data_IF_232901673480
#
_entry.id   IF_232901673480
#
_cell.length_a   1.000
_cell.length_b   1.000
_cell.length_c   1.000
_cell.angle_alpha   90.00
_cell.angle_beta   90.00
_cell.angle_gamma   90.00
#
_symmetry.space_group_name_H-M   'P 1'
#
loop_
_entity.id
_entity.type
_entity.pdbx_description
1 polymer ?
#
# COMPACT_ATOMS: atom_id res chain seq x y z
N UNK A 1 -12.80 -44.84 -5.92
CA UNK A 1 -12.96 -44.26 -4.30
C UNK A 1 -11.83 -43.81 -3.69
N UNK A 2 -10.70 -42.76 -4.67
CA UNK A 2 -9.74 -42.43 -3.92
C UNK A 2 -9.68 -40.91 -4.28
N UNK A 3 -9.61 -40.18 -2.91
CA UNK A 3 -10.29 -38.66 -3.22
C UNK A 3 -9.68 -38.26 -3.88
N UNK A 4 -9.68 -36.64 -4.54
CA UNK A 4 -9.54 -35.38 -4.70
C UNK A 4 -9.30 -34.24 -3.41
N UNK A 5 -7.91 -34.49 -3.08
CA UNK A 5 -7.72 -33.25 -1.78
C UNK A 5 -6.95 -32.62 -2.70
N UNK A 6 -7.75 -31.62 -3.26
CA UNK A 6 -7.78 -30.03 -3.99
C UNK A 6 -7.20 -29.77 -2.76
N UNK A 7 -5.82 -29.57 -2.22
CA UNK A 7 -5.34 -28.74 -1.21
C UNK A 7 -5.70 -27.18 -1.93
N UNK A 8 -6.26 -26.61 -1.73
CA UNK A 8 -6.22 -24.77 -1.65
C UNK A 8 -4.91 -24.07 -1.21
N UNK A 9 -3.99 -24.53 -1.44
CA UNK A 9 -3.10 -23.54 -1.56
C UNK A 9 -2.94 -22.70 -2.00
N UNK A 10 -3.98 -21.12 -2.09
CA UNK A 10 -4.07 -20.30 -2.67
C UNK A 10 -3.09 -19.29 -2.25
N UNK A 11 -2.13 -19.68 -2.43
CA UNK A 11 -0.90 -18.55 -2.34
C UNK A 11 -0.71 -17.68 -3.25
N UNK A 12 -1.20 -16.61 -3.14
CA UNK A 12 -1.87 -15.53 -3.87
C UNK A 12 -0.21 -15.44 -4.85
N UNK A 13 -0.31 -16.04 -5.94
CA UNK A 13 0.92 -15.71 -6.98
C UNK A 13 0.35 -14.10 -7.50
N UNK A 14 1.46 -13.38 -7.21
CA UNK A 14 1.23 -11.78 -7.37
C UNK A 14 1.36 -11.94 -9.30
N UNK A 15 0.84 -11.29 -10.06
CA UNK A 15 0.28 -11.68 -11.32
C UNK A 15 1.76 -10.78 -11.53
N UNK A 16 2.65 -11.61 -12.40
CA UNK A 16 3.69 -11.22 -12.73
C UNK A 16 3.28 -9.82 -14.49
N UNK A 17 3.99 -9.15 -14.14
CA UNK A 17 3.39 -8.03 -15.05
C UNK A 17 4.56 -7.51 -15.66
N UNK A 18 4.57 -7.42 -16.85
CA UNK A 18 5.97 -7.41 -18.14
C UNK A 18 5.54 -5.35 -18.47
N UNK A 19 7.02 -5.18 -18.80
CA UNK A 19 6.85 -3.48 -19.36
C UNK A 19 7.73 -3.71 -20.66
N UNK A 20 7.66 -2.26 -21.29
CA UNK A 20 8.28 -2.17 -22.68
C UNK A 20 8.45 -1.37 -23.06
N UNK A 21 8.63 -0.46 -23.92
CA UNK A 21 8.70 0.86 -24.51
C UNK A 21 8.57 0.62 -26.00
N UNK A 22 7.49 1.35 -26.60
CA UNK A 22 7.52 1.03 -28.02
C UNK A 22 8.22 2.39 -28.89
N UNK A 23 8.26 2.09 -30.36
CA UNK A 23 8.97 2.86 -31.31
C UNK A 23 8.62 4.41 -30.99
N UNK A 24 7.01 4.97 -30.67
CA UNK A 24 6.87 6.14 -30.28
C UNK A 24 7.49 6.76 -29.11
N UNK A 25 7.69 5.75 -28.14
CA UNK A 25 8.13 5.92 -26.89
C UNK A 25 7.18 5.89 -25.82
N UNK A 26 5.86 5.24 -25.74
CA UNK A 26 5.09 5.07 -24.68
C UNK A 26 5.61 3.55 -24.15
N UNK A 27 5.30 3.76 -23.09
CA UNK A 27 5.37 2.92 -21.89
C UNK A 27 4.62 2.13 -21.43
N UNK A 28 4.36 0.54 -22.34
CA UNK A 28 3.02 -0.92 -22.00
C UNK A 28 3.47 -1.41 -21.02
N UNK A 29 2.04 -1.82 -20.52
CA UNK A 29 2.19 -3.42 -19.66
C UNK A 29 1.44 -3.96 -19.97
N UNK A 30 1.47 -5.11 -19.67
CA UNK A 30 0.77 -6.48 -19.33
C UNK A 30 0.87 -6.99 -18.88
N UNK A 31 0.19 -8.21 -18.55
CA UNK A 31 0.17 -9.65 -17.26
C UNK A 31 0.52 -10.71 -18.03
N UNK A 32 0.54 -11.28 -19.43
CA UNK A 32 1.48 -12.18 -20.11
C UNK A 32 2.31 -11.34 -20.96
N UNK A 33 4.02 -12.08 -20.54
CA UNK A 33 4.87 -12.13 -21.50
C UNK A 33 4.88 -11.40 -23.22
N UNK A 34 5.31 -10.51 -23.38
CA UNK A 34 5.70 -9.61 -24.75
C UNK A 34 6.79 -9.95 -25.19
N UNK A 35 6.95 -10.31 -26.69
CA UNK A 35 8.70 -10.27 -26.75
C UNK A 35 9.57 -8.65 -26.75
N UNK A 36 10.70 -8.92 -26.23
CA UNK A 36 11.36 -7.68 -25.80
C UNK A 36 10.83 -6.78 -24.43
N UNK A 37 9.97 -7.72 -23.91
CA UNK A 37 9.30 -6.63 -23.05
C UNK A 37 10.12 -7.72 -21.29
N UNK A 38 10.44 -6.72 -20.24
CA UNK A 38 10.84 -7.72 -19.08
C UNK A 38 10.06 -7.21 -17.74
N UNK A 39 10.01 -8.45 -16.93
CA UNK A 39 9.15 -8.54 -16.22
C UNK A 39 9.69 -7.26 -14.84
N UNK A 40 8.69 -6.50 -14.33
CA UNK A 40 8.39 -5.94 -13.29
C UNK A 40 7.80 -5.93 -11.82
N UNK A 41 8.10 -6.40 -10.93
CA UNK A 41 7.47 -6.32 -9.73
C UNK A 41 7.03 -5.13 -9.37
N UNK A 42 5.46 -4.91 -9.19
CA UNK A 42 4.86 -3.95 -8.86
C UNK A 42 4.71 -3.37 -7.27
N UNK A 43 5.59 -2.65 -6.41
CA UNK A 43 5.72 -2.80 -5.04
C UNK A 43 4.16 -1.99 -4.72
N UNK A 44 3.52 -2.37 -3.74
CA UNK A 44 2.56 -1.24 -3.36
C UNK A 44 2.85 0.01 -2.61
N UNK A 45 2.86 1.06 -3.32
CA UNK A 45 2.87 2.30 -3.08
C UNK A 45 2.62 3.15 -1.34
N UNK A 46 1.51 2.42 -1.33
CA UNK A 46 0.46 2.96 0.36
C UNK A 46 0.82 2.14 1.02
N UNK A 47 2.01 2.85 2.56
CA UNK A 47 1.92 2.02 3.46
C UNK A 47 0.72 3.14 4.42
N UNK A 48 -0.34 2.29 5.33
CA UNK A 48 -0.65 3.23 5.99
C UNK A 48 0.15 3.51 7.36
N UNK A 49 0.28 4.66 7.87
CA UNK A 49 1.05 5.09 8.83
C UNK A 49 -0.05 5.67 10.18
N UNK A 50 0.17 4.65 11.04
CA UNK A 50 -1.08 5.46 11.72
C UNK A 50 -0.49 6.50 12.48
N UNK A 51 -1.28 7.67 12.62
CA UNK A 51 -1.37 8.56 13.29
C UNK A 51 -1.18 8.44 15.01
N UNK A 52 -0.30 9.02 15.19
CA UNK A 52 -0.23 8.85 16.84
C UNK A 52 -1.33 9.89 17.52
N UNK A 53 -2.26 9.55 18.55
CA UNK A 53 -3.36 10.65 18.53
C UNK A 53 -2.42 11.48 19.57
N UNK A 54 -2.94 12.87 19.53
CA UNK A 54 -2.53 14.37 20.02
C UNK A 54 -2.81 13.92 21.76
N UNK A 55 -1.79 13.66 22.12
CA UNK A 55 -1.82 14.12 23.79
C UNK A 55 -2.66 15.29 24.00
N UNK A 56 -3.76 15.10 24.88
CA UNK A 56 -4.34 16.20 24.87
C UNK A 56 -3.53 17.34 26.01
N UNK A 57 -3.48 18.87 25.66
CA UNK A 57 -3.04 19.92 25.97
C UNK A 57 -2.81 19.95 27.40
N UNK A 58 -2.00 20.04 28.51
CA UNK A 58 -2.42 20.50 29.72
C UNK A 58 -2.93 21.77 29.74
N UNK A 59 -3.65 21.61 30.95
CA UNK A 59 -5.51 22.45 31.25
C UNK A 59 -4.64 23.83 31.75
N UNK A 60 -5.33 24.84 30.93
CA UNK A 60 -4.23 26.32 31.29
C UNK A 60 -4.37 26.56 32.65
N UNK A 61 -4.19 27.52 33.47
CA UNK A 61 -3.35 28.08 34.73
C UNK A 61 -4.62 28.61 35.37
N UNK A 62 -4.66 28.76 36.78
CA UNK A 62 -5.88 29.08 37.22
C UNK A 62 -6.38 30.79 36.79
N UNK A 63 -7.48 31.11 36.62
CA UNK A 63 -7.35 32.55 36.93
C UNK A 63 -6.62 33.55 38.17
N UNK A 64 -6.10 34.52 38.21
CA UNK A 64 -5.65 35.11 39.36
C UNK A 64 -7.13 35.67 39.89
N UNK A 65 -6.95 35.64 41.32
CA UNK A 65 -8.28 36.55 42.20
C UNK A 65 -8.51 37.99 41.88
N UNK A 66 -9.74 37.98 41.69
CA UNK A 66 -10.57 39.05 42.06
C UNK A 66 -10.23 40.35 42.97
N UNK A 67 -9.59 41.64 42.84
CA UNK A 67 -9.75 42.28 44.44
C UNK A 67 -11.04 42.93 44.87
N UNK A 68 -11.07 42.54 46.25
CA UNK A 68 -11.72 43.54 46.98
C UNK A 68 -12.57 44.82 46.45
N UNK A 69 -13.40 44.46 45.99
CA UNK A 69 -14.32 46.04 45.64
C UNK A 69 -14.19 47.06 47.18
#
# INVERSE_FOLDING_TARGET
MLGCALALGLEGAWPAVYTWTDEDGVRHYADTPVAGAREVRIVPHNVYHPVTPATALPAPPPAPPTPPA
#
